data_IF_387642778342
#
_entry.id   IF_387642778342
#
_cell.length_a   1.000
_cell.length_b   1.000
_cell.length_c   1.000
_cell.angle_alpha   90.00
_cell.angle_beta   90.00
_cell.angle_gamma   90.00
#
_symmetry.space_group_name_H-M   'P 1'
#
loop_
_entity.id
_entity.type
_entity.pdbx_description
1 polymer ?
#
# COMPACT_ATOMS: atom_id res chain seq x y z
N UNK A 1 35.73 71.54 30.67
CA UNK A 1 34.32 72.82 29.65
C UNK A 1 33.42 71.61 28.77
N UNK A 2 32.51 71.40 29.13
CA UNK A 2 31.29 72.33 28.37
C UNK A 2 31.16 72.34 26.77
N UNK A 3 29.99 72.50 26.41
CA UNK A 3 28.39 72.35 27.10
C UNK A 3 27.89 71.95 25.55
N UNK A 4 26.08 71.81 25.70
CA UNK A 4 25.63 70.93 24.78
C UNK A 4 25.76 71.27 23.15
N UNK A 5 25.22 70.77 22.05
CA UNK A 5 24.17 69.80 21.66
C UNK A 5 22.98 70.08 20.78
N UNK A 6 22.23 68.72 20.57
CA UNK A 6 20.86 68.90 20.12
C UNK A 6 20.58 68.93 18.04
N UNK A 7 19.75 67.79 17.84
CA UNK A 7 19.19 67.98 16.80
C UNK A 7 19.74 66.98 15.45
N UNK A 8 18.10 66.52 14.88
CA UNK A 8 17.81 66.30 13.81
C UNK A 8 18.96 65.05 12.76
N UNK A 9 18.12 63.97 12.30
CA UNK A 9 17.41 63.66 11.66
C UNK A 9 17.38 63.50 9.65
N UNK A 10 18.01 62.40 9.51
CA UNK A 10 18.25 62.08 7.81
C UNK A 10 16.84 60.94 7.55
N UNK A 11 16.42 60.49 6.91
CA UNK A 11 15.83 59.08 6.59
C UNK A 11 15.15 59.05 4.99
N UNK A 12 15.86 58.32 4.43
CA UNK A 12 15.71 58.34 2.75
C UNK A 12 14.34 57.95 2.28
N UNK A 13 13.17 58.18 1.14
CA UNK A 13 12.93 57.86 0.21
C UNK A 13 12.16 59.10 -0.47
N UNK A 14 11.94 59.58 -1.49
CA UNK A 14 11.67 60.50 -2.40
C UNK A 14 10.01 59.41 -2.84
N UNK A 15 9.24 60.29 -2.69
CA UNK A 15 8.54 61.21 -4.01
C UNK A 15 7.99 60.75 -5.22
N UNK A 16 7.23 60.70 -5.94
CA UNK A 16 5.70 61.19 -5.54
C UNK A 16 4.86 60.41 -6.85
N UNK A 17 3.72 61.15 -6.83
CA UNK A 17 2.70 61.95 -6.55
C UNK A 17 0.99 61.60 -6.18
N UNK A 18 -0.01 61.52 -5.84
CA UNK A 18 -1.23 62.14 -5.87
C UNK A 18 -2.37 60.88 -6.86
N UNK A 19 -3.35 61.29 -6.46
CA UNK A 19 -4.51 61.42 -5.64
C UNK A 19 -5.72 61.33 -6.23
N UNK A 20 -7.08 60.94 -5.39
CA UNK A 20 -8.53 60.77 -5.92
C UNK A 20 -9.42 60.21 -5.72
N UNK A 21 -10.40 60.81 -4.78
CA UNK A 21 -11.35 60.05 -3.59
C UNK A 21 -12.46 59.68 -4.47
N UNK A 22 -13.19 58.58 -3.60
CA UNK A 22 -14.32 58.29 -3.30
C UNK A 22 -15.72 58.44 -4.66
N UNK A 23 -16.24 56.80 -4.59
CA UNK A 23 -17.51 56.58 -4.17
C UNK A 23 -18.88 56.94 -4.44
N UNK A 24 -19.71 56.82 -5.28
CA UNK A 24 -21.08 56.56 -5.05
C UNK A 24 -21.81 55.35 -5.80
N UNK A 25 -23.18 55.45 -5.63
CA UNK A 25 -23.91 53.84 -5.02
C UNK A 25 -24.58 53.29 -7.18
N UNK A 26 -24.76 52.26 -7.11
CA UNK A 26 -25.85 51.48 -8.15
C UNK A 26 -27.11 51.89 -7.47
N UNK A 27 -28.06 51.33 -8.43
CA UNK A 27 -28.07 50.36 -9.56
C UNK A 27 -28.89 50.12 -10.87
N UNK A 28 -29.45 49.06 -11.13
CA UNK A 28 -30.39 48.99 -12.30
C UNK A 28 -29.98 47.77 -13.75
N UNK A 29 -30.99 47.53 -14.56
CA UNK A 29 -30.60 46.14 -14.87
C UNK A 29 -31.05 46.44 -16.62
N UNK A 30 -30.90 45.38 -17.30
CA UNK A 30 -31.63 44.12 -18.57
C UNK A 30 -31.41 45.31 -19.74
N UNK A 31 -30.93 44.56 -21.00
CA UNK A 31 -31.29 44.66 -22.10
C UNK A 31 -30.31 43.79 -22.68
N UNK A 32 -31.55 42.70 -23.32
CA UNK A 32 -31.22 41.47 -24.55
C UNK A 32 -31.11 42.61 -25.81
N UNK A 33 -30.27 42.13 -27.19
CA UNK A 33 -31.05 41.45 -28.36
C UNK A 33 -29.69 41.07 -29.04
N UNK A 34 -30.28 40.69 -30.27
CA UNK A 34 -29.08 39.71 -30.78
C UNK A 34 -29.18 40.81 -31.83
N UNK A 35 -27.59 40.47 -32.47
CA UNK A 35 -27.49 40.33 -34.23
C UNK A 35 -26.32 40.20 -35.18
N UNK A 36 -26.31 39.19 -35.80
CA UNK A 36 -25.07 38.85 -36.44
C UNK A 36 -25.10 39.25 -38.00
N UNK A 37 -24.02 38.98 -38.57
CA UNK A 37 -22.83 38.14 -38.95
C UNK A 37 -21.47 38.12 -39.30
N UNK A 38 -20.98 36.86 -39.69
CA UNK A 38 -19.98 37.48 -40.92
C UNK A 38 -18.15 37.83 -40.52
N UNK A 39 -17.30 36.76 -39.89
CA UNK A 39 -16.07 36.77 -40.24
C UNK A 39 -15.62 34.98 -40.86
N UNK A 40 -15.09 35.20 -41.97
CA UNK A 40 -14.82 34.01 -42.85
C UNK A 40 -13.16 33.38 -42.26
N UNK A 41 -13.55 31.72 -41.76
CA UNK A 41 -12.33 30.96 -42.22
C UNK A 41 -12.10 29.23 -42.04
N UNK A 42 -11.92 28.33 -42.37
CA UNK A 42 -11.45 27.34 -41.78
C UNK A 42 -11.88 26.34 -40.36
N UNK A 43 -12.72 25.84 -40.70
CA UNK A 43 -13.79 24.77 -40.10
C UNK A 43 -12.19 23.58 -40.93
N UNK A 44 -11.62 23.35 -40.06
CA UNK A 44 -10.41 21.69 -40.42
C UNK A 44 -11.59 20.78 -40.15
N UNK A 45 -11.16 19.36 -40.72
CA UNK A 45 -11.57 18.20 -40.81
C UNK A 45 -11.93 17.39 -39.10
N UNK A 46 -11.33 17.75 -37.97
CA UNK A 46 -10.30 17.92 -36.71
C UNK A 46 -12.00 17.53 -35.96
N UNK A 47 -13.48 17.84 -36.09
CA UNK A 47 -14.17 17.98 -34.94
C UNK A 47 -15.40 16.98 -34.58
N UNK A 48 -15.25 16.36 -35.85
CA UNK A 48 -15.93 14.68 -36.03
C UNK A 48 -15.74 13.50 -35.47
N UNK A 49 -14.49 13.92 -34.56
CA UNK A 49 -13.90 12.91 -33.46
C UNK A 49 -14.24 13.44 -31.92
N UNK A 50 -14.39 14.96 -31.99
CA UNK A 50 -14.78 15.18 -30.66
C UNK A 50 -15.93 14.07 -30.19
N UNK A 51 -16.90 14.74 -30.47
CA UNK A 51 -18.26 14.27 -30.03
C UNK A 51 -18.36 13.14 -29.28
N UNK A 52 -18.06 11.76 -30.28
CA UNK A 52 -18.14 10.21 -29.33
C UNK A 52 -17.14 10.22 -28.06
N UNK A 53 -15.94 11.09 -28.20
CA UNK A 53 -15.39 10.93 -27.08
C UNK A 53 -15.23 11.94 -25.90
N UNK A 54 -16.54 12.54 -25.81
CA UNK A 54 -17.10 13.56 -24.71
C UNK A 54 -18.38 12.86 -24.23
N UNK A 55 -19.04 11.37 -25.07
CA UNK A 55 -19.90 10.81 -24.95
C UNK A 55 -19.43 9.51 -23.73
N UNK A 56 -18.41 8.99 -24.23
CA UNK A 56 -17.84 8.24 -24.05
C UNK A 56 -17.52 8.48 -22.47
N UNK A 57 -16.37 9.75 -22.31
CA UNK A 57 -16.31 10.02 -21.03
C UNK A 57 -17.55 10.40 -20.08
N UNK A 58 -18.32 10.76 -20.72
CA UNK A 58 -19.56 10.71 -19.90
C UNK A 58 -19.88 9.47 -19.38
N UNK A 59 -20.46 8.80 -20.27
CA UNK A 59 -20.37 7.09 -19.94
C UNK A 59 -19.50 6.79 -19.18
N UNK A 60 -18.32 6.74 -19.46
CA UNK A 60 -17.47 6.40 -18.37
C UNK A 60 -17.42 7.17 -16.84
N UNK A 61 -17.60 8.15 -16.31
CA UNK A 61 -17.81 8.86 -15.55
C UNK A 61 -19.43 8.51 -14.50
N UNK A 62 -20.50 8.75 -15.15
CA UNK A 62 -21.67 8.20 -14.40
C UNK A 62 -21.09 6.70 -14.14
N UNK A 63 -20.45 5.48 -15.27
CA UNK A 63 -20.28 4.54 -14.32
C UNK A 63 -19.44 4.28 -13.23
N UNK A 64 -18.06 5.34 -13.08
CA UNK A 64 -17.53 5.18 -12.18
C UNK A 64 -18.34 5.60 -10.94
N UNK A 65 -19.32 6.87 -10.93
CA UNK A 65 -19.95 7.14 -9.91
C UNK A 65 -21.10 6.13 -9.44
N UNK A 66 -21.72 5.54 -10.50
CA UNK A 66 -22.49 3.88 -9.59
C UNK A 66 -21.26 2.91 -9.44
N UNK A 67 -20.33 2.85 -9.83
CA UNK A 67 -19.44 2.13 -8.78
C UNK A 67 -18.81 2.36 -7.46
N UNK A 68 -18.49 3.45 -7.49
CA UNK A 68 -18.70 4.44 -5.89
C UNK A 68 -19.80 3.87 -4.75
N UNK A 69 -20.97 4.65 -5.83
CA UNK A 69 -21.98 4.02 -4.63
C UNK A 69 -22.28 2.56 -4.49
N UNK A 70 -22.05 1.76 -5.47
CA UNK A 70 -21.85 0.44 -4.89
C UNK A 70 -20.70 -0.15 -4.03
N UNK A 71 -19.06 0.51 -4.26
CA UNK A 71 -18.52 0.41 -2.63
C UNK A 71 -18.66 0.89 -1.37
N UNK A 72 -19.27 2.17 -1.54
CA UNK A 72 -19.78 2.85 -0.42
C UNK A 72 -21.16 1.39 -0.13
N UNK A 73 -22.22 1.11 -0.51
CA UNK A 73 -22.78 -0.02 -0.49
C UNK A 73 -22.53 -1.21 0.00
N UNK A 74 -21.44 -1.88 -0.51
CA UNK A 74 -20.74 -2.93 0.04
C UNK A 74 -19.92 -2.75 1.62
N UNK A 75 -19.26 -1.63 1.47
CA UNK A 75 -18.29 -0.86 3.08
C UNK A 75 -19.77 -1.39 4.04
N UNK A 76 -21.20 -0.48 3.61
CA UNK A 76 -22.30 -0.58 4.80
C UNK A 76 -22.64 -1.96 4.99
N UNK A 77 -22.60 -3.17 4.18
CA UNK A 77 -23.16 -4.03 4.46
C UNK A 77 -22.08 -4.96 5.08
N UNK A 78 -20.98 -4.62 4.73
CA UNK A 78 -19.44 -5.75 5.72
C UNK A 78 -19.52 -5.12 7.13
N UNK A 79 -19.77 -3.40 7.35
CA UNK A 79 -19.89 -2.89 8.55
C UNK A 79 -21.38 -3.82 9.66
N UNK A 80 -22.34 -3.70 8.75
CA UNK A 80 -23.67 -4.73 9.32
C UNK A 80 -23.57 -6.23 9.91
N UNK A 81 -22.79 -6.42 8.73
CA UNK A 81 -22.25 -8.53 8.93
C UNK A 81 -20.89 -8.55 9.68
N UNK A 82 -20.12 -7.92 10.00
CA UNK A 82 -19.01 -7.45 11.09
C UNK A 82 -19.41 -7.59 12.52
N UNK A 83 -20.81 -6.64 13.00
CA UNK A 83 -21.55 -6.78 14.15
C UNK A 83 -22.53 -8.07 14.35
N UNK A 84 -23.08 -8.82 13.79
CA UNK A 84 -23.38 -10.27 14.14
C UNK A 84 -22.60 -11.13 14.24
N UNK A 85 -21.68 -11.06 13.62
CA UNK A 85 -20.20 -12.13 13.29
C UNK A 85 -20.03 -11.87 15.21
N UNK A 86 -19.37 -10.62 15.18
CA UNK A 86 -18.71 -10.32 16.36
C UNK A 86 -19.78 -10.98 17.86
N UNK A 87 -21.13 -10.62 17.63
CA UNK A 87 -22.00 -10.89 18.62
C UNK A 87 -22.46 -12.55 18.70
N UNK A 88 -22.30 -12.97 17.54
CA UNK A 88 -21.98 -14.21 17.79
C UNK A 88 -20.91 -15.37 18.25
N UNK A 89 -20.01 -14.99 18.03
CA UNK A 89 -18.68 -15.34 18.14
C UNK A 89 -18.43 -14.92 20.18
N UNK A 90 -19.19 -14.06 20.36
CA UNK A 90 -18.83 -13.68 21.85
C UNK A 90 -19.91 -14.92 22.83
N UNK A 91 -21.10 -14.77 22.00
CA UNK A 91 -22.20 -16.10 22.67
C UNK A 91 -21.88 -17.46 22.81
N UNK A 92 -20.85 -17.96 21.51
CA UNK A 92 -20.92 -19.41 21.53
C UNK A 92 -19.53 -20.24 22.22
N UNK A 93 -18.61 -18.71 22.75
CA UNK A 93 -17.68 -18.68 23.25
C UNK A 93 -18.36 -19.41 24.86
N UNK A 94 -19.35 -18.67 25.28
CA UNK A 94 -19.86 -18.52 26.66
C UNK A 94 -20.53 -20.05 27.13
N UNK A 95 -20.51 -20.87 26.50
CA UNK A 95 -21.60 -21.79 26.25
C UNK A 95 -20.79 -23.28 26.78
N UNK A 96 -19.82 -23.51 25.90
CA UNK A 96 -18.89 -24.61 25.54
C UNK A 96 -17.83 -24.62 26.81
N UNK A 97 -17.87 -23.61 27.60
CA UNK A 97 -16.38 -23.49 28.57
C UNK A 97 -17.20 -24.62 29.82
N UNK A 98 -17.69 -25.08 29.83
CA UNK A 98 -18.47 -25.86 30.87
C UNK A 98 -18.38 -27.25 30.92
N UNK A 99 -18.18 -28.03 30.09
CA UNK A 99 -18.15 -29.49 29.84
C UNK A 99 -16.15 -29.80 29.57
N UNK A 100 -16.06 -31.02 29.64
CA UNK A 100 -14.53 -31.38 29.02
C UNK A 100 -13.27 -31.19 29.77
N UNK A 101 -13.20 -30.40 30.86
CA UNK A 101 -12.37 -30.43 31.63
C UNK A 101 -11.38 -31.58 32.19
N UNK A 102 -11.10 -32.31 31.38
CA UNK A 102 -9.55 -32.89 31.46
C UNK A 102 -8.17 -32.89 30.83
N UNK A 103 -7.17 -32.62 31.52
CA UNK A 103 -5.77 -32.64 31.51
C UNK A 103 -5.21 -32.84 29.87
N UNK A 104 -5.11 -31.20 28.90
CA UNK A 104 -3.42 -31.07 28.79
C UNK A 104 -3.24 -29.63 28.56
N UNK A 105 -2.42 -29.18 30.05
CA UNK A 105 -2.20 -28.29 30.30
C UNK A 105 -0.88 -27.71 29.29
N UNK A 106 -1.43 -27.66 27.87
CA UNK A 106 -0.18 -27.06 27.14
C UNK A 106 -0.41 -25.54 27.00
N UNK A 107 -0.09 -25.13 27.92
CA UNK A 107 0.52 -22.65 27.87
C UNK A 107 0.52 -22.97 26.79
N UNK A 108 -0.97 -21.97 25.94
CA UNK A 108 -0.74 -21.51 24.57
C UNK A 108 0.26 -20.28 24.88
N UNK A 109 1.22 -19.84 24.98
CA UNK A 109 2.47 -19.26 24.43
C UNK A 109 2.66 -19.36 23.16
N UNK A 110 1.92 -18.20 22.86
CA UNK A 110 1.58 -18.72 21.17
C UNK A 110 2.92 -18.42 20.15
N UNK A 111 2.71 -19.66 19.04
CA UNK A 111 4.03 -19.90 18.68
C UNK A 111 3.75 -19.17 17.74
N UNK A 112 5.21 -18.19 17.43
CA UNK A 112 5.81 -17.29 16.52
C UNK A 112 4.96 -17.92 15.28
N UNK A 113 4.27 -16.67 14.53
CA UNK A 113 3.77 -17.22 12.98
C UNK A 113 4.83 -17.36 12.14
N UNK A 114 5.17 -18.04 11.34
CA UNK A 114 5.79 -18.58 10.42
C UNK A 114 5.60 -18.33 8.84
N UNK A 115 6.39 -17.57 8.04
CA UNK A 115 6.07 -17.62 6.29
C UNK A 115 4.98 -19.08 6.16
N UNK A 116 4.22 -18.66 4.86
CA UNK A 116 3.96 -20.05 4.13
C UNK A 116 5.48 -20.40 3.22
N UNK A 117 5.45 -21.81 2.73
CA UNK A 117 6.46 -22.28 2.04
C UNK A 117 5.66 -21.69 0.57
N UNK A 118 6.41 -20.28 -0.07
CA UNK A 118 6.15 -20.25 -1.26
C UNK A 118 6.51 -20.50 -2.01
N UNK A 119 8.08 -21.40 -2.45
CA UNK A 119 8.66 -22.30 -2.72
C UNK A 119 7.77 -23.74 -3.71
N UNK A 120 6.89 -24.19 -2.71
CA UNK A 120 5.55 -24.74 -2.79
C UNK A 120 4.56 -24.25 -3.27
N UNK A 121 4.53 -23.46 -3.96
CA UNK A 121 3.57 -22.55 -4.78
C UNK A 121 3.74 -22.29 -5.71
N UNK A 122 4.96 -22.35 -6.44
CA UNK A 122 5.37 -22.29 -7.70
C UNK A 122 4.94 -23.49 -8.46
N UNK A 123 4.31 -22.83 -9.86
CA UNK A 123 3.81 -24.07 -10.78
C UNK A 123 2.71 -24.37 -10.10
N UNK A 124 2.03 -24.14 -9.46
CA UNK A 124 0.67 -24.47 -8.88
C UNK A 124 -0.75 -23.74 -9.63
N UNK A 125 -1.73 -24.09 -9.06
CA UNK A 125 -2.64 -23.43 -9.51
C UNK A 125 -3.22 -22.27 -8.33
N UNK A 126 -4.39 -21.50 -8.56
CA UNK A 126 -4.62 -21.02 -7.44
C UNK A 126 -5.46 -21.20 -6.39
N UNK A 127 -6.40 -22.36 -6.69
CA UNK A 127 -6.90 -23.64 -5.58
C UNK A 127 -5.85 -24.54 -5.39
N UNK A 128 -4.73 -24.98 -5.63
CA UNK A 128 -3.43 -25.84 -5.45
C UNK A 128 -3.03 -24.86 -3.54
N UNK A 129 -2.92 -23.67 -4.46
CA UNK A 129 -2.05 -22.57 -3.70
C UNK A 129 -3.01 -22.05 -2.40
N UNK A 130 -4.36 -21.83 -2.71
CA UNK A 130 -5.45 -21.93 -1.14
C UNK A 130 -5.29 -23.34 -0.66
N UNK A 131 -5.05 -24.03 -1.13
CA UNK A 131 -5.27 -25.58 -0.03
C UNK A 131 -3.80 -25.78 0.74
N UNK A 132 -2.87 -25.37 0.13
CA UNK A 132 -1.36 -25.46 0.19
C UNK A 132 -1.01 -24.38 1.23
N UNK A 133 -1.39 -23.13 1.38
CA UNK A 133 -1.05 -22.36 1.88
C UNK A 133 -1.89 -22.35 3.75
N UNK A 134 -3.37 -22.75 3.44
CA UNK A 134 -4.15 -22.94 4.48
C UNK A 134 -4.47 -21.47 5.68
N UNK A 135 -4.62 -21.49 6.24
CA UNK A 135 -4.72 -20.49 7.30
C UNK A 135 -5.79 -19.72 7.16
N UNK A 136 -7.20 -20.14 6.57
CA UNK A 136 -8.61 -19.44 5.92
C UNK A 136 -7.89 -18.59 4.89
N UNK A 137 -7.16 -19.13 4.25
CA UNK A 137 -6.33 -18.45 2.71
C UNK A 137 -8.38 -18.02 1.95
N UNK A 138 -8.46 -16.96 1.63
CA UNK A 138 -9.29 -16.46 0.82
C UNK A 138 -9.10 -15.38 -0.49
N UNK A 139 -9.76 -15.48 -1.53
CA UNK A 139 -9.36 -14.73 -2.60
C UNK A 139 -9.63 -13.17 -2.02
N UNK A 140 -9.27 -12.17 -2.15
CA UNK A 140 -9.57 -10.85 -1.63
C UNK A 140 -9.21 -10.13 -2.31
N UNK A 141 -8.52 -10.30 -3.51
CA UNK A 141 -8.73 -9.14 -5.15
C UNK A 141 -8.06 -10.18 -5.95
N UNK A 142 -8.52 -9.53 -7.20
CA UNK A 142 -7.69 -10.10 -8.56
C UNK A 142 -7.83 -9.22 -9.26
N UNK A 143 -6.50 -9.39 -10.53
CA UNK A 143 -6.28 -8.46 -11.31
C UNK A 143 -5.65 -9.01 -12.78
N UNK A 144 -6.25 -9.25 -13.84
CA UNK A 144 -6.01 -10.12 -14.70
C UNK A 144 -4.29 -8.83 -15.60
N UNK A 145 -3.22 -9.35 -15.97
CA UNK A 145 -1.65 -8.94 -16.23
C UNK A 145 -2.07 -8.66 -17.91
N UNK A 146 -1.94 -7.67 -18.44
CA UNK A 146 -2.04 -6.94 -19.41
C UNK A 146 -0.74 -6.51 -20.44
N UNK A 147 -0.53 -6.38 -21.94
CA UNK A 147 0.11 -6.44 -22.79
C UNK A 147 -0.24 -5.77 -23.81
N UNK A 148 0.20 -4.38 -24.09
CA UNK A 148 -0.42 -3.72 -25.39
C UNK A 148 0.61 -4.42 -26.12
N UNK A 149 0.34 -5.13 -27.67
CA UNK A 149 1.25 -5.18 -28.31
C UNK A 149 0.48 -4.47 -29.97
N UNK A 150 1.48 -4.77 -30.79
CA UNK A 150 1.22 -4.20 -32.14
C UNK A 150 1.68 -2.35 -31.81
N UNK A 151 1.80 -1.65 -33.41
CA UNK A 151 2.12 -0.32 -33.03
C UNK A 151 0.74 0.39 -34.21
N UNK A 152 0.77 1.95 -33.35
CA UNK A 152 -0.50 2.82 -34.08
C UNK A 152 -1.77 2.30 -34.34
N UNK A 153 -2.78 2.16 -35.10
CA UNK A 153 -3.87 2.21 -34.84
C UNK A 153 -4.08 0.15 -35.08
N UNK A 154 -3.02 -0.42 -34.89
CA UNK A 154 -3.19 -2.02 -34.66
C UNK A 154 -2.60 -2.72 -33.27
N UNK A 155 -2.42 -1.92 -32.38
CA UNK A 155 -2.77 -2.04 -30.94
C UNK A 155 -3.57 -2.85 -30.57
N UNK A 156 -3.22 -4.24 -30.14
CA UNK A 156 -4.20 -5.16 -29.52
C UNK A 156 -3.84 -4.82 -27.94
N UNK A 157 -4.73 -5.38 -26.81
CA UNK A 157 -4.36 -5.40 -25.66
C UNK A 157 -4.73 -7.76 -25.61
N UNK A 158 -3.83 -8.04 -25.16
CA UNK A 158 -3.65 -9.25 -24.40
C UNK A 158 -3.32 -9.41 -23.26
N UNK A 159 -4.05 -10.25 -22.51
CA UNK A 159 -3.88 -10.85 -21.04
C UNK A 159 -2.66 -12.13 -21.10
N UNK A 160 -1.78 -11.54 -20.43
CA UNK A 160 -0.77 -12.31 -20.12
C UNK A 160 -0.46 -13.02 -18.48
N UNK A 161 -1.05 -12.69 -17.88
CA UNK A 161 -0.90 -13.54 -16.42
C UNK A 161 -2.19 -12.60 -15.72
N UNK A 162 -2.47 -13.44 -14.43
CA UNK A 162 -3.06 -12.48 -13.28
C UNK A 162 -2.22 -12.39 -12.11
N UNK A 163 -2.55 -11.64 -11.33
CA UNK A 163 -2.31 -11.38 -10.19
C UNK A 163 -3.09 -11.13 -8.88
N UNK A 164 -3.30 -12.50 -7.89
CA UNK A 164 -3.94 -12.61 -7.17
C UNK A 164 -3.40 -12.42 -5.83
N UNK A 165 -4.45 -11.76 -4.62
CA UNK A 165 -4.29 -11.80 -3.29
C UNK A 165 -5.18 -12.47 -2.55
N UNK A 166 -4.93 -12.88 -1.74
CA UNK A 166 -5.00 -14.47 -0.76
C UNK A 166 -5.29 -13.46 1.05
N UNK A 167 -6.10 -13.32 1.53
CA UNK A 167 -6.12 -13.17 2.73
C UNK A 167 -6.58 -14.52 4.02
N UNK A 168 -5.25 -14.48 4.93
CA UNK A 168 -5.23 -15.56 5.54
C UNK A 168 -6.14 -15.05 6.76
N UNK A 169 -7.53 -15.32 7.21
CA UNK A 169 -8.40 -14.95 7.72
C UNK A 169 -8.18 -16.05 8.79
N UNK A 170 -7.06 -17.37 9.18
CA UNK A 170 -7.10 -17.69 10.62
C UNK A 170 -6.10 -16.92 11.12
N UNK A 171 -5.54 -15.92 10.70
CA UNK A 171 -4.23 -15.51 11.25
C UNK A 171 -5.38 -14.36 11.95
N UNK A 172 -4.82 -13.75 12.79
CA UNK A 172 -4.63 -12.45 13.85
C UNK A 172 -3.86 -11.29 13.05
N UNK A 173 -4.79 -9.74 12.67
CA UNK A 173 -4.47 -8.92 12.05
C UNK A 173 -3.48 -8.26 13.59
N UNK A 174 -2.64 -7.25 13.43
CA UNK A 174 -1.83 -6.74 14.45
C UNK A 174 -2.47 -5.57 14.97
N UNK A 175 -1.87 -5.39 16.22
CA UNK A 175 -2.30 -4.35 17.18
C UNK A 175 -2.67 -2.74 15.94
N UNK A 176 -2.80 -2.95 14.80
CA UNK A 176 -2.54 -1.88 14.46
C UNK A 176 -3.78 -2.11 12.33
N UNK A 177 -4.34 -3.68 12.68
CA UNK A 177 -4.96 -3.71 11.50
C UNK A 177 -4.40 -4.64 10.78
N UNK A 178 -3.29 -4.74 10.41
CA UNK A 178 -2.43 -4.79 9.23
C UNK A 178 -2.71 -6.97 9.05
N UNK A 179 -3.85 -7.45 8.53
CA UNK A 179 -3.75 -8.94 8.01
C UNK A 179 -2.65 -9.12 7.25
N UNK A 180 -2.30 -10.32 7.59
CA UNK A 180 -1.14 -11.26 6.69
C UNK A 180 -2.06 -11.34 5.64
N UNK A 181 -1.27 -11.83 4.60
CA UNK A 181 -1.66 -11.68 3.16
C UNK A 181 -0.89 -12.65 2.10
N UNK A 182 -1.01 -13.45 1.54
CA UNK A 182 0.02 -14.38 0.47
C UNK A 182 -0.65 -13.31 -0.91
N UNK A 183 0.64 -13.26 -2.04
CA UNK A 183 -0.01 -12.88 -3.03
C UNK A 183 1.26 -13.44 -4.09
N UNK A 184 0.37 -13.90 -5.35
CA UNK A 184 0.34 -14.69 -6.27
C UNK A 184 0.32 -14.25 -7.45
N UNK A 185 1.34 -13.76 -8.17
CA UNK A 185 1.58 -13.99 -9.80
C UNK A 185 1.45 -15.06 -10.66
N UNK A 186 0.42 -15.45 -11.52
CA UNK A 186 -0.08 -16.47 -12.20
C UNK A 186 0.57 -15.92 -13.70
N UNK A 187 0.91 -17.39 -14.99
CA UNK A 187 0.86 -17.05 -16.29
C UNK A 187 -0.23 -17.00 -17.02
N UNK A 188 -0.51 -17.01 -18.25
CA UNK A 188 -1.57 -17.10 -18.91
C UNK A 188 -2.46 -18.69 -19.12
N UNK A 189 -1.42 -19.85 -18.16
CA UNK A 189 -1.80 -20.95 -18.06
C UNK A 189 -2.21 -21.35 -16.90
N UNK A 190 -2.73 -20.95 -16.04
CA UNK A 190 -2.93 -20.17 -14.43
C UNK A 190 -2.27 -21.04 -13.81
N UNK A 191 -0.45 -20.90 -13.94
CA UNK A 191 0.27 -21.01 -13.32
C UNK A 191 0.98 -20.32 -12.35
N UNK A 192 1.51 -20.45 -11.16
CA UNK A 192 2.23 -19.22 -10.22
C UNK A 192 3.71 -19.43 -10.88
N UNK A 193 3.73 -17.89 -11.24
CA UNK A 193 5.64 -18.03 -11.75
C UNK A 193 5.96 -16.94 -10.70
N UNK A 194 5.46 -16.02 -9.76
CA UNK A 194 5.16 -15.99 -8.40
C UNK A 194 5.09 -15.91 -7.28
N UNK A 195 5.71 -16.20 -6.05
CA UNK A 195 4.60 -16.48 -4.54
C UNK A 195 5.17 -15.23 -3.66
N UNK A 196 4.33 -14.57 -2.75
CA UNK A 196 4.92 -13.59 -2.49
C UNK A 196 4.12 -13.96 -0.93
N UNK A 197 4.48 -13.30 0.52
CA UNK A 197 4.06 -13.03 1.58
C UNK A 197 4.30 -11.89 2.62
N UNK A 198 3.17 -11.23 3.13
CA UNK A 198 3.84 -9.83 4.11
C UNK A 198 3.02 -10.64 5.50
N UNK A 199 3.86 -9.84 6.69
CA UNK A 199 2.70 -9.73 7.74
C UNK A 199 3.66 -8.37 8.18
N UNK A 200 3.24 -8.31 9.71
CA UNK A 200 3.90 -7.25 10.95
C UNK A 200 4.78 -8.23 11.38
N UNK A 201 6.08 -7.37 11.71
CA UNK A 201 6.81 -8.00 12.67
C UNK A 201 6.97 -8.66 13.62
N UNK A 202 5.91 -7.94 14.44
CA UNK A 202 5.27 -8.24 15.48
C UNK A 202 4.81 -10.03 15.68
N UNK A 203 3.97 -10.41 14.71
CA UNK A 203 3.59 -12.25 14.50
C UNK A 203 4.74 -12.55 14.51
N UNK A 204 5.95 -12.27 13.92
CA UNK A 204 6.97 -13.04 13.93
C UNK A 204 7.91 -13.20 15.46
N UNK A 205 7.14 -12.67 16.06
CA UNK A 205 7.95 -11.75 17.85
C UNK A 205 8.79 -10.91 17.52
N UNK A 206 9.14 -10.00 16.77
CA UNK A 206 10.30 -9.27 16.63
C UNK A 206 9.43 -7.33 16.54
N UNK A 207 8.72 -7.39 17.10
CA UNK A 207 7.57 -6.34 17.43
C UNK A 207 8.50 -5.02 17.76
N UNK A 208 9.14 -5.06 18.76
CA UNK A 208 10.21 -4.37 19.33
C UNK A 208 11.66 -4.09 18.82
N UNK A 209 11.78 -4.75 17.68
CA UNK A 209 13.66 -4.77 17.29
C UNK A 209 13.56 -4.13 16.39
N UNK A 210 14.69 -3.36 16.43
CA UNK A 210 15.06 -2.11 15.07
C UNK A 210 15.54 -2.61 14.00
N UNK A 211 15.35 -1.58 13.08
CA UNK A 211 15.78 -2.30 11.34
C UNK A 211 17.07 -2.96 11.58
N UNK A 212 18.33 -2.38 12.29
CA UNK A 212 19.55 -3.00 12.33
C UNK A 212 19.59 -4.13 12.81
N UNK A 213 19.39 -3.99 13.53
CA UNK A 213 18.98 -5.78 14.79
C UNK A 213 18.12 -6.84 13.97
N UNK A 214 17.30 -6.14 13.44
CA UNK A 214 16.45 -7.30 12.42
C UNK A 214 17.25 -8.06 11.14
N UNK A 215 18.45 -7.25 10.61
CA UNK A 215 19.16 -7.85 9.68
C UNK A 215 20.15 -8.41 10.83
N UNK A 216 20.99 -7.69 11.36
CA UNK A 216 22.59 -8.05 11.79
C UNK A 216 22.46 -8.93 12.68
N UNK A 217 21.66 -9.41 13.94
CA UNK A 217 20.94 -9.45 15.07
C UNK A 217 20.14 -10.57 15.33
N UNK A 218 19.09 -10.75 14.47
CA UNK A 218 18.20 -11.81 14.36
C UNK A 218 17.81 -12.37 12.68
N UNK A 219 18.60 -12.09 11.69
CA UNK A 219 18.43 -12.97 10.77
C UNK A 219 17.25 -12.73 10.62
N UNK A 220 16.12 -11.90 10.48
CA UNK A 220 15.01 -11.79 9.71
C UNK A 220 14.87 -12.79 8.26
N UNK A 221 15.80 -11.83 7.62
CA UNK A 221 15.69 -12.19 5.76
C UNK A 221 16.11 -13.58 5.91
N UNK A 222 16.90 -13.65 6.10
CA UNK A 222 17.25 -15.33 6.29
C UNK A 222 16.17 -16.24 7.01
N UNK A 223 15.71 -16.16 7.64
CA UNK A 223 14.57 -16.77 8.66
C UNK A 223 13.56 -16.55 8.20
N UNK A 224 13.18 -15.53 7.24
CA UNK A 224 11.50 -15.43 6.37
C UNK A 224 12.21 -16.19 4.86
N UNK A 225 13.12 -16.46 4.56
CA UNK A 225 13.50 -16.81 3.13
C UNK A 225 13.59 -18.37 3.80
N UNK A 226 13.53 -19.25 4.52
CA UNK A 226 13.99 -20.19 5.05
C UNK A 226 12.37 -20.70 5.31
N UNK A 227 11.27 -19.70 6.18
CA UNK A 227 9.93 -20.51 6.36
C UNK A 227 9.48 -20.49 4.77
N UNK A 228 10.05 -19.64 3.96
CA UNK A 228 9.20 -19.48 2.65
C UNK A 228 9.74 -20.63 1.62
N UNK A 229 10.79 -21.71 1.94
CA UNK A 229 11.35 -22.65 1.43
C UNK A 229 12.15 -22.99 0.80
N UNK A 230 13.41 -22.10 1.30
CA UNK A 230 14.60 -21.93 0.55
C UNK A 230 16.26 -22.16 1.54
N UNK A 231 17.15 -22.22 1.56
CA UNK A 231 17.94 -22.20 2.32
C UNK A 231 19.50 -21.40 1.96
N UNK A 232 19.60 -20.31 2.93
CA UNK A 232 20.07 -19.33 2.95
C UNK A 232 20.99 -19.26 4.15
N UNK A 233 22.60 -18.98 4.21
CA UNK A 233 23.35 -19.32 5.22
C UNK A 233 23.15 -17.96 5.94
N UNK A 234 23.16 -18.39 7.43
CA UNK A 234 22.77 -17.44 8.45
C UNK A 234 24.05 -15.84 8.56
N UNK A 235 23.75 -14.74 8.58
CA UNK A 235 24.14 -13.69 8.26
C UNK A 235 24.93 -13.46 7.09
N UNK A 236 24.50 -14.25 5.83
CA UNK A 236 24.63 -13.95 4.53
C UNK A 236 23.92 -12.82 3.87
N UNK A 237 22.87 -12.33 4.32
CA UNK A 237 21.96 -11.19 3.98
C UNK A 237 23.18 -10.23 4.68
N UNK A 238 23.53 -9.11 4.23
CA UNK A 238 24.42 -7.42 4.53
C UNK A 238 23.82 -6.44 4.80
N UNK A 239 24.22 -5.65 6.25
CA UNK A 239 23.02 -4.39 6.59
C UNK A 239 23.42 -3.22 5.35
N UNK A 240 22.94 -2.70 4.70
CA UNK A 240 23.40 -1.25 3.78
C UNK A 240 24.16 -0.12 4.48
N UNK A 241 24.27 0.50 3.76
CA UNK A 241 24.55 1.55 4.16
C UNK A 241 23.12 2.33 4.45
N UNK A 242 24.06 2.85 5.92
CA UNK A 242 22.38 3.92 6.37
C UNK A 242 21.55 5.05 5.60
N UNK A 243 22.11 5.75 4.47
CA UNK A 243 21.73 6.39 3.71
C UNK A 243 21.08 5.60 2.78
N UNK A 244 20.93 4.70 2.50
CA UNK A 244 20.58 3.94 1.39
C UNK A 244 19.34 3.24 2.02
N UNK A 245 18.58 3.19 3.52
CA UNK A 245 17.50 2.36 3.78
C UNK A 245 16.77 3.65 4.88
N UNK A 246 17.83 5.06 5.21
CA UNK A 246 16.71 5.20 6.46
C UNK A 246 16.61 7.35 5.79
N UNK A 247 15.28 7.50 5.75
CA UNK A 247 15.11 8.53 5.18
C UNK A 247 14.76 9.36 6.51
N UNK A 248 14.29 10.60 6.65
CA UNK A 248 14.49 11.38 8.02
C UNK A 248 13.13 12.40 7.64
N UNK A 249 12.43 12.74 8.27
CA UNK A 249 11.58 14.00 8.32
C UNK A 249 11.94 15.65 8.03
N UNK A 250 11.06 16.81 8.09
CA UNK A 250 11.15 17.98 7.70
C UNK A 250 12.34 18.03 8.32
N UNK A 251 12.78 17.52 9.69
CA UNK A 251 13.95 18.33 10.63
C UNK A 251 14.73 18.23 10.34
N UNK A 252 15.43 17.02 9.24
CA UNK A 252 16.91 16.76 8.74
C UNK A 252 17.28 15.66 9.84
N UNK A 253 16.69 15.07 11.26
CA UNK A 253 17.26 14.62 12.13
C UNK A 253 16.22 13.52 12.70
N UNK A 254 14.77 13.92 12.51
CA UNK A 254 13.68 12.56 13.38
C UNK A 254 13.91 11.80 12.26
N UNK A 255 13.92 10.08 12.09
CA UNK A 255 13.39 9.33 11.19
C UNK A 255 12.15 9.53 11.09
N UNK A 256 11.79 9.05 9.69
CA UNK A 256 10.57 9.17 9.24
C UNK A 256 10.56 7.43 8.59
N UNK A 257 11.33 7.03 8.18
CA UNK A 257 11.04 5.57 7.50
C UNK A 257 12.45 5.28 7.48
N UNK A 258 12.73 3.93 7.89
CA UNK A 258 13.73 2.90 7.30
C UNK A 258 13.03 1.45 6.89
N UNK A 259 13.52 2.00 5.07
CA UNK A 259 13.09 0.58 4.75
C UNK A 259 14.17 0.05 3.26
N UNK A 260 14.11 -1.16 3.50
CA UNK A 260 15.35 -1.66 2.28
C UNK A 260 14.69 -2.78 1.65
N UNK A 261 14.94 -3.31 0.39
CA UNK A 261 14.47 -4.34 -0.98
C UNK A 261 15.88 -5.29 -0.49
N UNK A 262 16.24 -6.35 0.44
CA UNK A 262 17.21 -7.71 -0.06
C UNK A 262 16.98 -7.87 -1.33
N UNK A 263 18.06 -9.04 -1.87
CA UNK A 263 17.29 -9.54 -3.14
C UNK A 263 18.93 -10.49 -3.45
N UNK A 264 18.03 -12.11 -4.26
CA UNK A 264 19.13 -13.03 -4.67
C UNK A 264 18.57 -14.08 -5.10
N UNK A 265 19.70 -14.69 -5.31
CA UNK A 265 19.40 -16.30 -5.11
C UNK A 265 19.59 -16.98 -4.50
N UNK A 266 18.49 -18.22 -4.31
CA UNK A 266 18.87 -19.66 -3.48
C UNK A 266 18.18 -20.76 -3.69
N UNK A 267 19.24 -21.67 -3.39
CA UNK A 267 18.32 -23.23 -3.68
C UNK A 267 17.10 -23.41 -2.94
N UNK A 268 15.93 -24.23 -3.32
CA UNK A 268 15.07 -24.49 -2.50
C UNK A 268 15.45 -25.94 -1.64
N UNK A 269 15.08 -25.76 -0.26
CA UNK A 269 15.46 -26.98 0.24
C UNK A 269 14.39 -28.57 0.09
N UNK A 270 13.94 -28.52 -0.76
CA UNK A 270 13.59 -30.03 -1.24
C UNK A 270 14.01 -30.80 -2.40
N UNK A 271 14.61 -29.61 -3.64
CA UNK A 271 14.92 -30.19 -4.68
C UNK A 271 16.53 -29.70 -4.82
N UNK A 272 16.82 -28.35 -4.64
CA UNK A 272 18.14 -27.39 -4.74
C UNK A 272 17.88 -26.70 -5.97
N UNK A 273 16.45 -26.62 -6.11
CA UNK A 273 16.64 -25.45 -7.31
C UNK A 273 16.97 -24.21 -7.39
N UNK A 274 16.88 -23.61 -7.71
CA UNK A 274 17.54 -21.90 -7.61
C UNK A 274 16.86 -21.09 -8.29
N UNK A 275 16.24 -20.46 -7.20
CA UNK A 275 14.71 -19.17 -7.48
C UNK A 275 15.56 -17.66 -7.20
N UNK A 276 15.22 -16.87 -7.62
CA UNK A 276 15.91 -15.26 -7.71
C UNK A 276 14.56 -15.12 -6.13
N UNK A 277 14.70 -14.00 -5.26
CA UNK A 277 14.08 -13.95 -4.25
C UNK A 277 13.90 -12.13 -4.13
N UNK A 278 13.47 -11.75 -3.14
CA UNK A 278 13.26 -10.62 -3.05
C UNK A 278 12.75 -10.47 -1.19
N UNK A 279 13.08 -9.63 -0.43
CA UNK A 279 13.11 -9.11 0.89
C UNK A 279 12.92 -8.05 1.16
N UNK A 280 11.65 -7.31 1.28
CA UNK A 280 11.76 -6.18 1.77
C UNK A 280 11.03 -5.85 3.65
N UNK A 281 11.83 -5.34 4.01
CA UNK A 281 11.36 -4.91 5.42
C UNK A 281 11.10 -3.47 5.33
N UNK A 282 10.06 -2.94 5.45
CA UNK A 282 9.53 -1.73 6.16
C UNK A 282 9.52 -1.27 7.57
N UNK A 283 9.68 -0.31 7.91
CA UNK A 283 9.64 0.46 8.89
C UNK A 283 9.32 1.87 8.95
N UNK A 284 7.59 2.15 9.39
CA UNK A 284 7.35 3.68 9.42
C UNK A 284 6.79 4.12 10.99
N UNK A 285 8.00 4.95 11.21
CA UNK A 285 8.13 5.51 12.42
C UNK A 285 6.87 7.08 12.22
N UNK A 286 5.88 7.05 11.34
CA UNK A 286 4.76 8.61 11.54
C UNK A 286 3.99 8.67 12.56
N UNK A 287 3.57 7.17 12.59
CA UNK A 287 2.19 7.36 14.35
C UNK A 287 3.14 7.51 15.40
N UNK A 288 4.63 6.65 15.17
CA UNK A 288 5.43 7.27 16.69
C UNK A 288 5.72 8.50 16.82
N UNK A 289 5.96 9.04 15.60
CA UNK A 289 6.79 10.54 15.44
C UNK A 289 5.85 11.84 16.36
N UNK A 290 4.50 11.11 16.10
CA UNK A 290 3.13 12.28 16.33
C UNK A 290 2.74 11.25 17.56
N UNK A 291 2.63 10.21 18.12
CA UNK A 291 2.76 10.06 19.48
C UNK A 291 3.64 9.90 20.41
N UNK A 292 4.72 9.97 20.12
CA UNK A 292 6.20 9.88 20.78
C UNK A 292 6.07 8.75 21.85
N UNK A 293 5.52 7.58 20.99
CA UNK A 293 5.73 6.55 21.06
C UNK A 293 6.61 5.18 20.43
N UNK A 294 7.22 4.46 20.82
CA UNK A 294 8.21 3.52 19.26
C UNK A 294 7.49 2.07 19.18
N UNK A 295 6.31 1.86 20.10
CA UNK A 295 5.52 0.97 19.68
C UNK A 295 4.66 1.32 18.28
N UNK A 296 4.27 1.86 18.36
CA UNK A 296 3.79 2.59 17.23
C UNK A 296 4.15 2.96 15.63
N UNK A 297 5.29 2.45 15.82
CA UNK A 297 5.96 2.43 14.59
C UNK A 297 5.18 0.84 13.57
N UNK A 298 5.08 1.18 12.35
CA UNK A 298 4.70 0.28 11.66
C UNK A 298 5.41 -0.33 11.21
N UNK A 299 6.08 -2.06 11.72
CA UNK A 299 7.12 -2.69 11.05
C UNK A 299 6.54 -3.42 10.23
N UNK A 300 6.53 -3.72 9.07
CA UNK A 300 5.91 -4.79 8.34
C UNK A 300 7.31 -5.38 7.26
N UNK A 301 6.97 -6.84 6.72
CA UNK A 301 8.19 -6.95 5.96
C UNK A 301 6.97 -7.65 4.88
N UNK A 302 8.12 -8.22 3.70
CA UNK A 302 7.14 -8.82 2.44
C UNK A 302 8.31 -9.62 2.25
N UNK A 303 8.30 -10.74 1.78
CA UNK A 303 9.27 -11.98 0.75
C UNK A 303 8.44 -12.31 -0.37
N UNK A 304 9.22 -12.50 -1.31
CA UNK A 304 9.07 -12.57 -2.86
C UNK A 304 9.72 -13.99 -3.53
N UNK A 305 9.46 -15.17 -4.10
CA UNK A 305 10.32 -16.02 -4.69
C UNK A 305 9.70 -16.03 -5.78
N UNK A 306 10.43 -16.33 -6.80
CA UNK A 306 10.16 -16.60 -8.42
C UNK A 306 10.59 -17.67 -8.69
N UNK A 307 9.71 -18.33 -9.86
CA UNK A 307 9.96 -19.80 -10.13
C UNK A 307 11.22 -19.68 -10.87
#
# INVERSE_FOLDING_TARGET
>A
MAKHGKHARVQEADAELVDGASVQAAPEYDALENNAPEATKGISAHQKKSKRMRTVLIVVSAVLVVLIAALGYFAFMLYQEASDVASQASSSTAATLKDTAEATDAKKQGSRLTAPNLVALLGSTEDEAISKVGRGATVASSSDITEEKGEGDSKTTEVVGKTVTLALTEQQADSKGNTPSVYLTLDKDGKITQAGYSAAMSTLGYGDVSFSDAVTEKHVVETLLGDAGLTVEDGSVELPSADEYRTYANDGKTIAQEQYTFSGEAPAALDGAQHAWQCRLNYDYSAANVSNNLSDTLRLFYVYVNA
#
